data_IF_624998740170
#
_entry.id   IF_624998740170
#
_cell.length_a   1.000
_cell.length_b   1.000
_cell.length_c   1.000
_cell.angle_alpha   90.00
_cell.angle_beta   90.00
_cell.angle_gamma   90.00
#
_symmetry.space_group_name_H-M   'P 1'
#
loop_
_entity.id
_entity.type
_entity.pdbx_description
1 polymer ?
#
# COMPACT_ATOMS: atom_id res chain seq x y z
N UNK A 1 -25.96 -4.32 -7.48
CA UNK A 1 -26.44 -3.65 -8.76
C UNK A 1 -24.76 -2.79 -8.62
N UNK A 2 -23.55 -3.38 -9.31
CA UNK A 2 -22.51 -2.23 -9.95
C UNK A 2 -22.68 -1.06 -9.68
N UNK A 3 -21.96 0.32 -9.63
CA UNK A 3 -22.00 1.53 -9.60
C UNK A 3 -21.38 1.86 -10.73
N UNK A 4 -22.00 2.61 -11.81
CA UNK A 4 -21.88 2.86 -13.42
C UNK A 4 -20.13 3.00 -13.92
N UNK A 5 -19.97 3.44 -13.07
CA UNK A 5 -18.37 3.20 -12.28
C UNK A 5 -17.80 2.56 -11.91
N UNK A 6 -16.54 1.86 -12.06
CA UNK A 6 -15.88 1.11 -11.11
C UNK A 6 -14.22 1.88 -10.26
N UNK A 7 -13.96 2.24 -9.76
CA UNK A 7 -12.83 2.39 -9.58
C UNK A 7 -11.62 1.07 -9.44
N UNK A 8 -11.07 0.90 -10.39
CA UNK A 8 -9.93 -0.73 -10.34
C UNK A 8 -9.18 -0.69 -9.44
N UNK A 9 -9.02 -1.17 -8.62
CA UNK A 9 -8.50 -2.07 -7.40
C UNK A 9 -7.34 -2.68 -8.32
N UNK A 10 -6.20 -3.09 -7.54
CA UNK A 10 -4.93 -3.65 -7.94
C UNK A 10 -5.31 -5.00 -7.91
N UNK A 11 -6.25 -5.74 -7.32
CA UNK A 11 -6.49 -7.13 -6.98
C UNK A 11 -7.38 -7.36 -8.22
N UNK A 12 -8.48 -6.32 -8.90
CA UNK A 12 -9.03 -6.76 -9.86
C UNK A 12 -7.99 -6.48 -11.47
N UNK A 13 -7.47 -5.73 -11.69
CA UNK A 13 -6.61 -6.05 -12.50
C UNK A 13 -5.16 -6.96 -12.77
N UNK A 14 -5.15 -7.52 -11.63
CA UNK A 14 -4.22 -8.75 -11.52
C UNK A 14 -5.02 -10.10 -11.25
N UNK A 15 -6.20 -10.01 -11.40
CA UNK A 15 -7.38 -11.08 -11.74
C UNK A 15 -7.25 -11.19 -13.19
N UNK A 16 -7.46 -10.06 -13.83
CA UNK A 16 -7.47 -10.18 -15.06
C UNK A 16 -6.25 -10.51 -16.18
N UNK A 17 -5.22 -9.86 -15.47
CA UNK A 17 -3.82 -10.66 -16.03
C UNK A 17 -3.59 -11.90 -15.74
N UNK A 18 -4.08 -12.91 -14.74
CA UNK A 18 -4.16 -14.02 -14.32
C UNK A 18 -4.61 -14.96 -15.32
N UNK A 19 -6.46 -14.63 -15.50
CA UNK A 19 -6.78 -15.17 -16.39
C UNK A 19 -6.26 -15.41 -17.75
N UNK A 20 -6.33 -14.03 -18.41
CA UNK A 20 -5.37 -14.08 -19.55
C UNK A 20 -4.25 -14.70 -20.00
N UNK A 21 -3.44 -14.89 -19.00
CA UNK A 21 -2.11 -15.37 -19.37
C UNK A 21 -2.69 -17.16 -18.88
N UNK A 22 -3.28 -17.73 -18.02
CA UNK A 22 -3.93 -18.83 -18.38
C UNK A 22 -5.07 -19.28 -19.68
N UNK A 23 -5.29 -18.59 -20.38
CA UNK A 23 -5.90 -18.52 -21.51
C UNK A 23 -4.99 -18.29 -22.57
N UNK A 24 -3.97 -18.44 -22.13
CA UNK A 24 -2.95 -17.68 -23.29
C UNK A 24 -3.13 -16.93 -24.27
N UNK A 25 -4.15 -15.70 -23.68
CA UNK A 25 -4.44 -14.80 -24.95
C UNK A 25 -3.47 -13.29 -24.64
N UNK A 26 -3.40 -12.36 -26.31
CA UNK A 26 -2.81 -11.49 -25.59
C UNK A 26 -3.45 -10.36 -25.55
N UNK A 27 -2.81 -9.20 -24.51
CA UNK A 27 -3.74 -7.89 -24.61
C UNK A 27 -4.35 -7.41 -25.85
N UNK A 28 -3.60 -7.29 -26.73
CA UNK A 28 -4.05 -6.01 -27.97
C UNK A 28 -5.25 -7.29 -28.74
N UNK A 29 -4.89 -8.64 -28.21
CA UNK A 29 -6.02 -9.12 -28.91
C UNK A 29 -7.50 -9.47 -28.42
N UNK A 30 -7.33 -9.49 -26.94
CA UNK A 30 -8.55 -9.49 -25.85
C UNK A 30 -8.70 -8.17 -26.18
N UNK A 31 -8.42 -6.92 -26.16
CA UNK A 31 -8.78 -5.70 -26.21
C UNK A 31 -9.97 -5.53 -27.24
N UNK A 32 -9.42 -6.56 -28.29
CA UNK A 32 -10.20 -6.35 -29.99
C UNK A 32 -11.09 -6.72 -29.84
N UNK A 33 -11.06 -8.05 -29.24
CA UNK A 33 -12.40 -8.85 -29.49
C UNK A 33 -13.46 -8.93 -28.53
N UNK A 34 -12.93 -7.85 -27.24
CA UNK A 34 -14.49 -7.38 -26.90
C UNK A 34 -14.53 -6.02 -26.91
N UNK A 35 -14.32 -5.67 -28.19
CA UNK A 35 -14.70 -4.09 -28.78
C UNK A 35 -13.70 -3.09 -28.09
N UNK A 36 -12.25 -2.88 -27.59
CA UNK A 36 -11.94 -1.66 -26.74
C UNK A 36 -10.82 -1.60 -27.94
N UNK A 37 -9.89 -0.51 -27.66
CA UNK A 37 -8.46 -0.12 -28.10
C UNK A 37 -7.63 -1.01 -28.10
N UNK A 38 -6.77 -1.48 -28.81
CA UNK A 38 -5.64 -2.31 -28.36
C UNK A 38 -5.03 -2.16 -27.50
N UNK A 39 -4.70 -1.20 -26.64
CA UNK A 39 -3.92 -0.61 -25.47
C UNK A 39 -4.69 -1.20 -24.15
N UNK A 40 -6.23 -0.84 -24.77
CA UNK A 40 -7.18 -1.12 -23.64
C UNK A 40 -6.83 -2.21 -22.50
N UNK A 41 -6.72 -2.87 -22.45
CA UNK A 41 -6.31 -4.43 -21.53
C UNK A 41 -4.88 -4.00 -20.62
N UNK A 42 -4.23 -3.87 -21.82
CA UNK A 42 -2.79 -3.24 -21.31
C UNK A 42 -2.76 -1.99 -20.15
N UNK A 43 -4.06 -1.35 -20.55
CA UNK A 43 -3.94 -0.04 -19.61
C UNK A 43 -4.18 -0.49 -18.44
N UNK A 44 -5.12 -1.43 -18.30
CA UNK A 44 -6.01 -1.95 -17.21
C UNK A 44 -4.92 -2.77 -16.50
N UNK A 45 -4.40 -3.70 -16.95
CA UNK A 45 -3.80 -4.42 -16.27
C UNK A 45 -2.39 -3.77 -15.73
N UNK A 46 -1.97 -2.82 -16.37
CA UNK A 46 -0.79 -2.11 -15.74
C UNK A 46 -1.32 -0.80 -14.85
N UNK A 47 -2.74 -1.02 -14.41
CA UNK A 47 -2.74 0.18 -13.62
C UNK A 47 -2.93 1.80 -13.50
N UNK A 48 -2.99 1.53 -15.34
CA UNK A 48 -2.91 2.82 -15.92
C UNK A 48 -3.80 3.67 -16.31
N UNK A 49 -5.23 2.69 -16.03
CA UNK A 49 -6.78 3.05 -16.07
C UNK A 49 -7.06 3.22 -14.23
N UNK A 50 -7.53 4.49 -13.69
CA UNK A 50 -8.09 4.56 -12.38
C UNK A 50 -9.60 3.94 -12.39
N UNK A 51 -9.90 4.23 -13.35
CA UNK A 51 -11.98 4.09 -13.95
C UNK A 51 -12.07 3.82 -14.92
N UNK A 52 -13.48 2.21 -14.54
CA UNK A 52 -14.00 1.80 -15.69
C UNK A 52 -15.02 1.51 -15.89
N UNK A 53 -16.40 1.49 -17.15
CA UNK A 53 -17.72 1.50 -16.79
C UNK A 53 -17.56 -0.14 -16.72
N UNK A 54 -18.72 -0.25 -15.61
CA UNK A 54 -18.73 -1.61 -15.29
C UNK A 54 -19.47 -2.95 -16.65
N UNK A 55 -20.20 -2.20 -17.38
CA UNK A 55 -20.48 -3.08 -18.71
C UNK A 55 -19.46 -3.81 -19.49
N UNK A 56 -17.97 -2.85 -19.11
CA UNK A 56 -16.70 -2.91 -19.90
C UNK A 56 -16.14 -4.52 -19.25
N UNK A 57 -16.42 -4.47 -17.73
CA UNK A 57 -15.64 -4.73 -17.09
C UNK A 57 -16.13 -5.94 -17.06
N UNK A 58 -17.85 -6.00 -16.82
CA UNK A 58 -18.19 -7.06 -17.26
C UNK A 58 -18.39 -8.40 -18.10
N UNK A 59 -18.06 -7.74 -19.17
CA UNK A 59 -17.83 -8.16 -20.63
C UNK A 59 -16.60 -8.95 -20.81
N UNK A 60 -15.19 -8.23 -20.10
CA UNK A 60 -14.13 -8.52 -19.98
C UNK A 60 -13.88 -9.88 -19.56
N UNK A 61 -14.89 -9.75 -17.90
CA UNK A 61 -14.58 -11.06 -16.74
C UNK A 61 -15.69 -11.94 -17.56
N UNK A 62 -16.69 -12.14 -18.40
CA UNK A 62 -17.71 -12.77 -18.99
C UNK A 62 -16.27 -13.15 -19.95
N UNK A 63 -15.65 -13.00 -20.85
CA UNK A 63 -15.41 -13.12 -21.79
C UNK A 63 -13.62 -14.09 -21.17
N UNK A 64 -13.00 -13.68 -20.13
CA UNK A 64 -12.39 -14.41 -19.35
C UNK A 64 -12.53 -15.08 -18.64
N UNK A 65 -13.75 -15.65 -18.03
CA UNK A 65 -14.28 -16.87 -17.57
C UNK A 65 -14.63 -17.75 -17.88
N UNK A 66 -15.88 -17.48 -19.51
CA UNK A 66 -16.42 -18.11 -19.89
C UNK A 66 -17.85 -18.35 -19.60
N UNK A 67 -18.11 -16.99 -19.02
CA UNK A 67 -19.84 -17.08 -17.95
C UNK A 67 -20.74 -15.81 -18.68
N UNK A 68 -22.05 -16.15 -17.92
CA UNK A 68 -22.64 -14.77 -18.23
C UNK A 68 -22.54 -14.12 -18.07
N UNK A 69 -23.18 -12.74 -18.57
CA UNK A 69 -22.70 -11.31 -17.71
C UNK A 69 -23.25 -11.06 -16.47
N UNK A 70 -24.69 -11.89 -15.68
CA UNK A 70 -24.97 -11.61 -14.77
C UNK A 70 -24.15 -12.51 -13.79
N UNK A 71 -23.79 -13.15 -14.24
CA UNK A 71 -22.90 -14.01 -13.76
C UNK A 71 -20.97 -13.20 -13.00
N UNK A 72 -20.58 -12.85 -13.85
CA UNK A 72 -19.72 -11.99 -14.01
C UNK A 72 -19.47 -10.86 -12.96
N UNK A 73 -20.92 -10.10 -13.42
CA UNK A 73 -21.55 -8.82 -12.41
C UNK A 73 -21.14 -9.72 -11.02
N UNK A 74 -22.23 -10.25 -10.27
CA UNK A 74 -21.81 -11.49 -8.92
C UNK A 74 -20.40 -11.34 -8.58
N UNK A 75 -19.57 -12.28 -9.45
CA UNK A 75 -18.12 -12.39 -9.12
C UNK A 75 -17.53 -11.45 -8.95
N UNK A 76 -17.82 -9.83 -10.03
CA UNK A 76 -16.91 -8.76 -9.77
C UNK A 76 -17.59 -7.76 -8.66
N UNK A 77 -18.91 -8.37 -8.05
CA UNK A 77 -18.93 -7.94 -6.89
C UNK A 77 -18.07 -8.64 -5.45
N UNK A 78 -18.02 -9.87 -5.52
CA UNK A 78 -17.59 -10.51 -4.43
C UNK A 78 -16.00 -10.24 -4.44
N UNK A 79 -15.49 -9.61 -5.56
CA UNK A 79 -13.89 -9.32 -5.36
C UNK A 79 -13.72 -7.98 -4.80
N UNK A 80 -14.87 -7.31 -5.58
CA UNK A 80 -14.64 -5.49 -4.56
C UNK A 80 -15.22 -5.62 -3.28
N UNK A 81 -16.10 -6.69 -2.53
CA UNK A 81 -16.03 -6.79 -1.26
C UNK A 81 -15.48 -7.29 -0.41
N UNK A 82 -14.34 -8.28 -1.19
CA UNK A 82 -13.18 -9.12 -0.43
C UNK A 82 -11.99 -8.13 -0.50
N UNK A 83 -11.97 -7.28 -1.01
CA UNK A 83 -10.68 -5.71 -1.21
C UNK A 83 -11.42 -4.85 -0.12
N UNK A 84 -13.02 -4.87 0.54
CA UNK A 84 -12.87 -3.76 1.54
C UNK A 84 -13.24 -4.43 2.59
N UNK A 85 -12.99 -5.81 3.03
CA UNK A 85 -12.55 -6.41 4.13
C UNK A 85 -11.07 -6.72 4.71
N UNK A 86 -10.28 -6.01 3.95
CA UNK A 86 -9.25 -6.11 4.31
C UNK A 86 -8.58 -4.85 4.27
N UNK A 87 -9.55 -3.85 4.36
CA UNK A 87 -9.48 -2.10 5.08
C UNK A 87 -9.94 -1.99 5.96
N UNK A 88 -10.23 -2.71 7.13
CA UNK A 88 -11.10 -2.58 8.25
C UNK A 88 -9.76 -2.26 9.39
N UNK A 89 -8.40 -1.53 9.67
CA UNK A 89 -8.00 -0.40 10.50
C UNK A 89 -7.37 0.53 9.66
N UNK A 90 -8.06 1.55 9.83
CA UNK A 90 -7.66 2.62 9.79
C UNK A 90 -7.18 3.75 10.28
N UNK A 91 -5.55 3.51 10.70
CA UNK A 91 -4.95 4.31 11.77
C UNK A 91 -5.10 5.87 11.46
N UNK A 92 -5.96 6.47 12.31
CA UNK A 92 -6.63 7.39 12.20
C UNK A 92 -5.89 8.90 11.63
N UNK A 93 -6.30 9.17 10.16
CA UNK A 93 -5.81 10.92 9.31
C UNK A 93 -5.99 11.43 10.25
N UNK A 94 -5.17 11.81 11.37
CA UNK A 94 -5.41 13.42 11.84
C UNK A 94 -4.25 13.89 10.83
N UNK A 95 -4.86 15.40 10.87
CA UNK A 95 -4.31 16.37 9.38
C UNK A 95 -3.16 16.38 8.94
N UNK A 96 -2.89 15.84 8.02
CA UNK A 96 -1.06 15.82 7.40
C UNK A 96 -1.08 17.19 7.34
N UNK A 97 -0.06 18.14 7.98
CA UNK A 97 0.89 19.02 7.05
C UNK A 97 1.76 18.37 6.38
N UNK A 98 1.80 18.33 5.25
CA UNK A 98 2.91 17.91 4.12
C UNK A 98 4.51 17.98 4.53
N UNK A 99 4.63 17.13 5.03
CA UNK A 99 6.31 16.47 5.38
C UNK A 99 6.80 17.23 4.16
N UNK A 100 7.95 18.25 3.60
CA UNK A 100 7.89 18.33 2.62
C UNK A 100 9.07 16.92 2.35
N UNK A 101 8.80 16.08 1.58
CA UNK A 101 9.12 14.99 1.35
C UNK A 101 9.84 15.46 0.01
N UNK A 102 10.96 15.09 -0.57
CA UNK A 102 11.39 15.51 -1.62
C UNK A 102 10.41 14.64 -3.20
N UNK A 103 10.11 15.81 -3.70
CA UNK A 103 9.37 15.10 -5.29
C UNK A 103 10.11 14.51 -5.91
N UNK A 104 10.15 12.63 -5.69
CA UNK A 104 10.57 11.97 -6.28
C UNK A 104 9.29 11.57 -8.09
N UNK A 105 9.81 12.27 -8.89
CA UNK A 105 8.85 11.98 -10.14
C UNK A 105 9.66 10.88 -11.07
N UNK A 106 8.64 9.38 -10.28
CA UNK A 106 8.86 8.01 -10.32
C UNK A 106 7.68 7.61 -10.74
N UNK A 107 7.43 6.89 -12.34
CA UNK A 107 6.40 6.01 -12.43
C UNK A 107 6.60 4.92 -11.66
N UNK A 108 5.54 4.81 -10.20
CA UNK A 108 5.52 3.41 -9.86
C UNK A 108 5.35 2.28 -10.32
N UNK A 109 5.86 1.45 -10.66
CA UNK A 109 5.56 0.19 -11.05
C UNK A 109 4.82 -0.68 -10.22
N UNK A 110 3.70 -1.19 -9.96
CA UNK A 110 2.90 -2.03 -9.13
C UNK A 110 3.93 -3.04 -8.56
N UNK A 111 4.30 -3.89 -10.18
CA UNK A 111 4.90 -5.12 -9.60
C UNK A 111 6.57 -5.30 -9.13
N UNK A 112 6.91 -4.17 -9.32
CA UNK A 112 8.32 -3.27 -8.71
C UNK A 112 7.84 -3.04 -6.84
N UNK A 113 6.62 -2.50 -6.53
CA UNK A 113 6.08 -2.37 -5.49
C UNK A 113 5.86 -3.34 -4.59
N UNK A 114 5.38 -4.22 -5.45
CA UNK A 114 4.91 -5.69 -5.10
C UNK A 114 6.16 -6.52 -4.67
N UNK A 115 7.24 -6.59 -5.28
CA UNK A 115 8.45 -6.96 -5.59
C UNK A 115 9.71 -6.88 -4.34
N UNK A 116 9.14 -5.55 -3.96
CA UNK A 116 9.78 -4.70 -2.77
C UNK A 116 9.28 -4.64 -1.52
N UNK A 117 7.79 -4.88 -1.48
CA UNK A 117 7.53 -5.67 0.07
C UNK A 117 7.65 -7.26 0.17
N UNK A 118 7.81 -7.66 -0.92
CA UNK A 118 8.05 -9.28 -0.95
C UNK A 118 9.35 -9.63 0.04
N UNK A 119 10.35 -8.06 -0.28
CA UNK A 119 11.40 -8.57 -0.52
C UNK A 119 11.96 -7.98 0.97
N UNK A 120 10.98 -6.81 1.80
CA UNK A 120 11.42 -6.39 3.03
C UNK A 120 10.71 -7.70 3.67
N UNK A 121 9.62 -8.32 3.75
CA UNK A 121 9.22 -9.15 4.06
C UNK A 121 9.82 -10.58 4.68
N UNK A 122 11.18 -10.71 3.06
CA UNK A 122 11.95 -12.04 3.10
C UNK A 122 13.09 -11.11 4.15
N UNK A 123 13.54 -9.94 4.43
CA UNK A 123 14.43 -9.33 5.15
C UNK A 123 14.06 -9.37 6.68
N UNK A 124 13.23 -8.81 7.10
CA UNK A 124 12.44 -9.54 8.86
C UNK A 124 12.37 -11.05 8.84
N UNK A 125 12.07 -11.28 8.34
CA UNK A 125 11.78 -13.08 8.32
C UNK A 125 13.38 -13.74 8.45
N UNK A 126 13.99 -13.27 7.38
CA UNK A 126 15.55 -14.04 7.55
C UNK A 126 16.45 -13.45 8.57
N UNK A 127 15.76 -12.04 9.30
CA UNK A 127 16.55 -11.76 10.31
C UNK A 127 16.08 -12.66 11.79
N UNK A 128 14.60 -12.70 12.08
CA UNK A 128 13.78 -13.52 12.77
C UNK A 128 14.43 -14.70 13.00
N UNK A 129 14.83 -15.37 11.91
CA UNK A 129 15.13 -17.15 11.78
C UNK A 129 16.55 -17.30 12.09
N UNK A 130 17.61 -16.11 12.00
CA UNK A 130 18.96 -16.33 12.63
C UNK A 130 19.30 -15.34 13.69
N UNK A 131 18.43 -15.25 13.91
CA UNK A 131 19.08 -14.80 15.18
C UNK A 131 19.43 -15.10 16.46
N UNK A 132 20.06 -14.64 17.07
CA UNK A 132 20.68 -15.65 18.33
C UNK A 132 20.09 -14.84 19.53
N UNK A 133 19.43 -13.70 19.49
CA UNK A 133 18.59 -13.19 20.34
C UNK A 133 17.31 -13.20 19.42
N UNK A 134 16.01 -14.24 19.69
CA UNK A 134 14.63 -13.69 19.14
C UNK A 134 13.77 -12.58 19.37
N UNK A 135 13.79 -12.72 20.76
CA UNK A 135 13.11 -11.76 21.85
C UNK A 135 13.06 -10.79 21.31
N UNK A 136 14.40 -10.04 21.65
CA UNK A 136 15.00 -8.71 20.76
C UNK A 136 14.66 -8.78 19.47
N UNK A 137 15.00 -9.39 18.84
CA UNK A 137 14.17 -9.09 17.24
C UNK A 137 12.81 -8.85 17.35
N UNK A 138 12.26 -9.78 17.67
CA UNK A 138 10.25 -10.09 18.20
C UNK A 138 10.05 -8.58 18.64
N UNK A 139 10.70 -7.57 19.39
CA UNK A 139 10.38 -6.54 20.24
C UNK A 139 10.86 -5.43 19.27
N UNK A 140 11.95 -5.68 18.40
CA UNK A 140 12.41 -4.65 17.75
C UNK A 140 11.46 -4.32 16.63
N UNK A 141 10.30 -5.77 15.85
CA UNK A 141 9.91 -5.85 15.09
C UNK A 141 8.19 -5.24 15.31
N UNK A 142 8.05 -5.29 16.68
CA UNK A 142 6.45 -5.19 17.14
C UNK A 142 6.57 -3.17 17.29
N UNK A 143 7.78 -2.78 18.10
CA UNK A 143 8.09 -1.59 17.74
C UNK A 143 8.06 -1.06 16.86
N UNK A 144 8.53 -1.31 15.04
CA UNK A 144 8.49 -1.00 14.22
C UNK A 144 6.75 -0.79 13.60
N UNK A 145 6.34 -2.05 14.01
CA UNK A 145 4.92 -2.25 13.82
C UNK A 145 3.90 -1.03 14.29
N UNK A 146 3.88 -1.07 15.97
CA UNK A 146 3.43 0.12 16.43
C UNK A 146 3.77 1.46 15.60
N UNK A 147 4.93 1.90 15.64
CA UNK A 147 5.79 2.82 15.06
C UNK A 147 4.61 3.88 13.42
N UNK A 148 4.37 2.47 13.37
CA UNK A 148 3.80 2.66 11.56
C UNK A 148 2.16 2.63 12.05
N UNK A 149 1.50 2.16 13.17
CA UNK A 149 0.22 2.84 13.42
C UNK A 149 -0.09 4.40 13.82
N UNK A 150 1.12 4.98 14.75
CA UNK A 150 1.04 5.91 15.38
C UNK A 150 0.95 7.54 14.31
N UNK A 151 1.99 7.80 13.39
CA UNK A 151 2.10 8.51 12.48
C UNK A 151 2.82 7.96 11.55
N UNK A 152 1.55 7.69 10.56
CA UNK A 152 2.22 6.61 8.88
C UNK A 152 3.07 7.36 8.01
N UNK A 153 2.72 8.94 8.00
CA UNK A 153 3.53 9.63 7.15
C UNK A 153 4.65 10.41 7.63
N UNK A 154 4.41 10.74 8.73
CA UNK A 154 5.88 11.32 9.56
C UNK A 154 6.98 9.84 10.06
N UNK A 155 6.19 8.50 9.85
CA UNK A 155 7.41 7.46 9.83
C UNK A 155 7.67 6.66 8.34
N UNK A 156 7.04 7.04 7.44
CA UNK A 156 7.30 6.94 6.13
C UNK A 156 8.41 7.89 5.93
N UNK A 157 8.57 9.33 6.05
CA UNK A 157 9.41 9.86 5.78
C UNK A 157 10.89 9.77 6.55
N UNK A 158 10.97 9.65 7.99
CA UNK A 158 11.61 9.00 8.59
C UNK A 158 12.62 7.41 8.30
N UNK A 159 11.63 6.66 7.58
CA UNK A 159 12.22 5.78 6.90
C UNK A 159 12.83 6.16 5.64
N UNK A 160 12.45 7.16 4.76
CA UNK A 160 12.63 7.69 3.73
C UNK A 160 14.62 8.77 3.73
N UNK A 161 15.42 8.38 4.98
CA UNK A 161 16.47 8.49 5.07
C UNK A 161 17.32 7.80 4.41
N UNK A 162 18.51 7.82 3.76
CA UNK A 162 19.37 6.99 3.09
C UNK A 162 20.27 6.52 3.86
N UNK A 163 19.55 5.60 5.23
CA UNK A 163 20.93 4.83 6.18
C UNK A 163 21.92 4.21 5.19
N UNK A 164 21.46 3.57 3.76
CA UNK A 164 22.53 2.64 3.40
C UNK A 164 23.45 3.55 2.69
N UNK A 165 23.45 4.89 2.58
CA UNK A 165 24.72 5.99 1.71
C UNK A 165 25.87 5.66 3.25
N UNK A 166 25.64 5.14 4.48
CA UNK A 166 26.50 4.60 5.26
C UNK A 166 27.22 3.87 5.48
N UNK A 167 27.17 2.87 4.06
CA UNK A 167 28.13 1.40 3.86
C UNK A 167 29.61 1.84 3.89
N UNK A 168 30.17 2.80 3.92
CA UNK A 168 31.54 2.83 4.37
C UNK A 168 31.93 3.78 5.61
N UNK A 169 30.92 3.70 6.31
CA UNK A 169 31.26 4.29 7.51
C UNK A 169 31.28 3.23 8.02
N UNK A 170 32.49 3.66 9.49
CA UNK A 170 32.99 2.28 10.67
C UNK A 170 31.85 1.80 11.50
N UNK A 171 31.45 0.75 11.85
CA UNK A 171 30.93 0.25 12.67
C UNK A 171 30.71 1.31 13.79
N UNK A 172 31.90 1.46 14.47
CA UNK A 172 31.89 3.04 15.88
C UNK A 172 31.28 4.34 15.28
N UNK A 173 31.43 4.39 14.15
CA UNK A 173 30.88 5.70 13.73
C UNK A 173 29.56 5.73 13.63
N UNK A 174 28.87 3.86 13.53
CA UNK A 174 27.48 4.39 13.34
C UNK A 174 26.88 3.68 15.18
N UNK A 175 27.85 3.88 15.65
CA UNK A 175 27.01 3.20 17.47
C UNK A 175 27.10 4.68 17.77
N UNK A 176 28.22 5.92 17.25
CA UNK A 176 27.99 7.35 17.72
C UNK A 176 26.91 8.08 17.20
N UNK A 177 26.39 7.88 16.06
CA UNK A 177 25.16 7.83 15.17
C UNK A 177 24.19 7.85 15.71
N UNK A 178 23.64 6.43 16.38
CA UNK A 178 22.57 5.79 17.18
C UNK A 178 22.72 6.58 18.25
N UNK A 179 23.44 6.74 18.94
CA UNK A 179 23.48 7.75 19.85
C UNK A 179 23.10 8.95 20.47
N UNK A 180 23.69 9.65 19.36
CA UNK A 180 23.14 11.19 19.00
C UNK A 180 21.81 11.28 18.25
N UNK A 181 21.24 10.26 17.20
CA UNK A 181 19.62 9.93 17.32
C UNK A 181 18.75 9.68 18.78
N UNK A 182 19.02 8.66 19.36
CA UNK A 182 18.52 8.75 20.70
C UNK A 182 18.44 9.68 22.00
N UNK A 183 19.69 10.28 21.79
CA UNK A 183 19.95 12.07 22.53
C UNK A 183 18.96 12.88 22.29
N UNK A 184 18.71 13.35 20.58
CA UNK A 184 17.95 13.95 19.69
C UNK A 184 16.54 13.76 20.70
N UNK A 185 15.92 12.41 20.29
CA UNK A 185 14.87 11.54 20.63
C UNK A 185 14.27 12.17 21.95
N UNK A 186 15.08 11.87 22.84
CA UNK A 186 15.60 11.98 24.08
C UNK A 186 14.95 13.79 24.79
N UNK A 187 15.40 14.62 24.12
CA UNK A 187 15.34 15.85 23.59
C UNK A 187 13.97 16.35 23.07
N UNK A 188 13.31 15.71 22.09
CA UNK A 188 11.78 15.93 21.75
C UNK A 188 10.97 16.01 22.92
N UNK A 189 10.98 14.44 23.67
CA UNK A 189 10.12 14.18 24.71
C UNK A 189 10.40 14.81 26.07
N UNK A 190 11.49 15.78 26.24
CA UNK A 190 11.44 16.26 27.67
C UNK A 190 11.11 17.30 26.89
N UNK A 191 10.93 17.98 25.38
CA UNK A 191 10.52 19.59 25.47
C UNK A 191 9.09 19.28 25.30
N UNK A 192 8.37 18.40 25.43
CA UNK A 192 6.93 18.04 25.19
C UNK A 192 6.59 17.38 26.39
N UNK A 193 7.06 17.32 27.47
CA UNK A 193 6.62 16.41 28.19
C UNK A 193 5.48 16.59 29.36
N UNK A 194 4.97 18.43 29.13
CA UNK A 194 4.23 18.80 29.34
C UNK A 194 3.01 19.42 28.49
N UNK A 195 3.14 18.77 27.38
CA UNK A 195 1.95 18.94 26.32
C UNK A 195 0.78 18.39 26.55
N UNK A 196 -0.17 18.68 26.90
CA UNK A 196 -1.54 18.01 27.35
C UNK A 196 -2.01 16.95 26.07
N UNK A 197 -2.39 16.19 25.99
CA UNK A 197 -2.96 15.29 24.95
C UNK A 197 -3.95 15.94 24.76
N UNK A 198 -3.82 16.70 23.48
CA UNK A 198 -5.18 17.16 22.86
C UNK A 198 -6.57 16.14 22.49
N UNK A 199 -7.50 16.14 24.04
CA UNK A 199 -8.64 15.02 24.18
C UNK A 199 -9.43 15.41 23.14
N UNK A 200 -9.60 14.16 22.46
CA UNK A 200 -10.20 13.53 20.88
C UNK A 200 -11.60 14.22 21.13
N UNK A 201 -12.06 14.78 22.03
CA UNK A 201 -13.75 14.71 22.27
C UNK A 201 -13.97 16.33 21.69
N UNK A 202 -13.40 16.77 21.21
CA UNK A 202 -13.70 18.39 20.25
C UNK A 202 -14.86 18.27 19.24
N UNK A 203 -15.21 17.22 18.80
CA UNK A 203 -15.48 17.22 17.34
C UNK A 203 -16.84 16.43 17.15
N UNK A 204 -17.62 16.39 18.02
CA UNK A 204 -18.98 16.25 17.87
C UNK A 204 -19.40 16.88 18.60
N UNK A 205 -20.77 17.82 18.13
CA UNK A 205 -22.08 18.39 18.89
C UNK A 205 -21.97 19.96 18.58
N UNK A 206 -22.34 20.39 17.49
CA UNK A 206 -23.59 20.75 17.52
C UNK A 206 -24.15 20.99 15.82
N UNK A 207 -24.59 20.40 14.94
CA UNK A 207 -25.68 20.96 14.32
C UNK A 207 -27.22 20.34 15.09
N UNK A 208 -28.14 20.87 15.36
CA UNK A 208 -29.46 20.63 15.19
C UNK A 208 -29.92 21.75 16.36
N UNK A 209 -30.62 22.55 15.40
CA UNK A 209 -32.00 23.66 15.88
C UNK A 209 -32.23 24.55 14.84
#
# INVERSE_FOLDING_TARGET
MLKHKITLTTSISNRVAELRKEKGLKSAKLATDIGKSSGWVSLLENGKLNTVLSKDLVVLFAYLLSISNDEAEKYIEDLLSKDSESTNENPNSDGGENYKVREYNVLINDNEYIKMLKDIQKGFKFIFENASNKEYVFQNIKRFNNNMHFDLSFMVALNGIPFYALKKVPIKEKEVLLNEIAELFSKYVEKYKDAEDVKEDDYITEEDD
#
